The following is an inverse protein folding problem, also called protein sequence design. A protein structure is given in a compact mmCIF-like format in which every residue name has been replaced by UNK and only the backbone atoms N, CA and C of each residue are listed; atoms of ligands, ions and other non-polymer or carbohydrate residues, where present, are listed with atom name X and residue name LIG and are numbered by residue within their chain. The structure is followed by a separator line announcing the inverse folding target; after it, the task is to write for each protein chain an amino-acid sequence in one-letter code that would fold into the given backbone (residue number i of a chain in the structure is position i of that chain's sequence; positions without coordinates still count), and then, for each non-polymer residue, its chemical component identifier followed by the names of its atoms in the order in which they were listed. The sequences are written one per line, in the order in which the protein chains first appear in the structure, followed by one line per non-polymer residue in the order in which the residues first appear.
data_IF_051684762013
#
_entry.id   IF_051684762013
#
_cell.length_a   1.000
_cell.length_b   1.000
_cell.length_c   1.000
_cell.angle_alpha   90.00
_cell.angle_beta   90.00
_cell.angle_gamma   90.00
#
_symmetry.space_group_name_H-M   'P 1'
#
loop_
_entity.id
_entity.type
_entity.pdbx_description
1 polymer ?
#
# COMPACT_ATOMS: atom_id res chain seq x y z
N UNK A 1 -3.21 15.74 -6.40
CA UNK A 1 -2.90 14.50 -5.39
C UNK A 1 -2.79 13.22 -6.19
N UNK A 2 -2.00 12.42 -5.52
CA UNK A 2 -1.14 11.94 -6.74
C UNK A 2 -1.21 10.26 -6.26
N UNK A 3 -1.67 9.38 -6.76
CA UNK A 3 -2.03 8.37 -6.67
C UNK A 3 -1.37 7.01 -6.52
N UNK A 4 -1.30 5.78 -6.01
CA UNK A 4 -0.11 4.82 -6.23
C UNK A 4 -1.25 3.19 -5.87
N UNK A 5 -1.44 2.45 -6.79
CA UNK A 5 -2.03 1.19 -6.48
C UNK A 5 -1.19 0.18 -6.64
N UNK A 6 -0.99 -1.04 -5.74
CA UNK A 6 -0.30 -2.11 -5.40
C UNK A 6 -1.36 -3.30 -5.30
N UNK A 7 -0.63 -4.16 -5.90
CA UNK A 7 -1.71 -5.31 -6.55
C UNK A 7 -0.88 -6.56 -5.82
N UNK A 8 -1.51 -7.29 -5.28
CA UNK A 8 -0.75 -8.34 -4.68
C UNK A 8 -2.08 -9.64 -4.27
N UNK A 9 -1.56 -10.75 -3.41
CA UNK A 9 -2.87 -11.86 -3.53
C UNK A 9 -2.70 -11.89 -1.83
N UNK A 10 -3.86 -12.21 -1.51
CA UNK A 10 -4.25 -12.25 -0.38
C UNK A 10 -5.65 -13.54 -0.25
N UNK A 11 -4.89 -13.98 1.18
CA UNK A 11 -6.03 -15.24 1.44
C UNK A 11 -7.25 -14.88 1.99
N UNK A 12 -8.55 -15.84 1.61
CA UNK A 12 -9.79 -15.29 1.60
C UNK A 12 -9.62 -15.35 3.36
N UNK A 13 -10.62 -14.42 3.69
CA UNK A 13 -10.88 -14.27 4.93
C UNK A 13 -9.97 -13.35 6.06
N UNK A 14 -8.82 -12.67 5.64
CA UNK A 14 -7.69 -12.31 6.09
C UNK A 14 -8.10 -10.98 6.30
N UNK A 15 -9.25 -10.23 6.01
CA UNK A 15 -9.57 -9.06 5.84
C UNK A 15 -9.77 -8.28 7.48
N UNK A 16 -10.26 -8.63 8.23
CA UNK A 16 -10.10 -8.49 9.60
C UNK A 16 -8.73 -8.00 10.10
N UNK A 17 -7.63 -8.83 9.67
CA UNK A 17 -6.54 -9.21 10.37
C UNK A 17 -5.36 -7.86 9.40
N UNK A 18 -5.89 -7.74 8.29
CA UNK A 18 -4.94 -6.80 7.27
C UNK A 18 -5.55 -5.54 8.00
N UNK A 19 -6.80 -5.47 8.13
CA UNK A 19 -7.13 -4.20 8.43
C UNK A 19 -6.96 -3.67 9.60
N UNK A 20 -6.89 -4.34 10.65
CA UNK A 20 -6.52 -4.14 11.71
C UNK A 20 -4.72 -3.96 11.77
N UNK A 21 -4.18 -3.84 11.11
CA UNK A 21 -2.86 -3.59 10.74
C UNK A 21 -2.32 -2.49 10.47
N UNK A 22 -3.51 -2.30 9.40
CA UNK A 22 -3.09 -0.85 8.36
C UNK A 22 -3.93 0.14 9.41
N UNK A 23 -4.81 -0.41 10.45
CA UNK A 23 -5.44 1.18 11.53
C UNK A 23 -4.14 1.05 12.35
N UNK A 24 -3.57 0.35 12.79
CA UNK A 24 -2.62 0.38 13.76
C UNK A 24 -0.98 1.50 13.60
N UNK A 25 -0.96 0.52 12.17
CA UNK A 25 -0.07 1.53 11.50
C UNK A 25 -0.45 3.35 11.50
N UNK A 26 -1.97 3.18 10.99
CA UNK A 26 -2.30 4.72 10.66
C UNK A 26 -2.19 5.50 11.59
N UNK A 27 -2.30 5.01 12.97
CA UNK A 27 -2.41 5.58 14.04
C UNK A 27 -1.16 5.87 14.68
N UNK A 28 -0.21 6.02 13.71
CA UNK A 28 1.30 6.52 13.73
C UNK A 28 1.44 7.55 13.02
N UNK A 29 2.99 8.31 13.16
CA UNK A 29 3.46 9.14 12.31
C UNK A 29 3.67 8.92 11.06
N UNK A 30 3.61 7.37 11.17
CA UNK A 30 4.05 6.71 9.53
C UNK A 30 3.62 7.78 8.14
N UNK A 31 1.99 7.87 8.07
CA UNK A 31 1.39 8.08 6.88
C UNK A 31 1.71 9.64 6.43
N UNK A 32 1.73 10.38 7.76
CA UNK A 32 2.26 12.01 7.85
C UNK A 32 3.86 11.82 7.15
N UNK A 33 4.97 11.13 7.76
CA UNK A 33 5.93 11.27 7.34
C UNK A 33 6.30 10.89 5.80
N UNK A 34 5.52 10.01 5.43
CA UNK A 34 5.48 9.16 4.12
C UNK A 34 4.19 10.40 2.83
N UNK A 35 4.03 11.61 3.41
CA UNK A 35 2.81 12.47 2.36
C UNK A 35 1.78 11.46 2.01
N UNK A 36 1.11 10.12 2.93
CA UNK A 36 0.04 9.82 2.85
C UNK A 36 -1.10 10.56 3.17
N UNK A 37 -2.27 10.81 2.16
CA UNK A 37 -3.30 11.43 2.61
C UNK A 37 -4.51 10.76 2.93
N UNK A 38 -4.87 9.74 1.97
CA UNK A 38 -5.93 8.24 2.34
C UNK A 38 -4.96 7.16 2.27
N UNK A 39 -5.72 6.06 2.42
CA UNK A 39 -5.17 4.54 1.69
C UNK A 39 -6.70 3.95 2.01
N UNK A 40 -7.22 3.20 1.00
CA UNK A 40 -8.23 2.24 1.03
C UNK A 40 -7.45 0.73 0.52
N UNK A 41 -8.32 -0.42 1.45
CA UNK A 41 -7.98 -1.31 0.80
C UNK A 41 -8.78 -2.16 0.18
N UNK A 42 -8.85 -3.25 -1.28
CA UNK A 42 -9.94 -3.88 -1.69
C UNK A 42 -9.42 -4.96 -1.87
N UNK A 43 -10.38 -5.88 -1.91
CA UNK A 43 -10.24 -7.29 -2.15
C UNK A 43 -11.18 -7.74 -3.44
N UNK A 44 -10.54 -8.99 -3.86
CA UNK A 44 -11.45 -9.15 -5.26
C UNK A 44 -10.77 -11.14 -5.92
N UNK A 45 -11.40 -11.88 -5.20
CA UNK A 45 -10.59 -13.39 -5.93
C UNK A 45 -9.81 -13.44 -5.42
N UNK A 46 -9.16 -13.26 -4.30
CA UNK A 46 -7.65 -13.38 -3.81
C UNK A 46 -6.66 -12.36 -4.35
N UNK A 47 -7.51 -11.58 -5.20
CA UNK A 47 -6.18 -10.11 -5.13
C UNK A 47 -6.37 -8.89 -3.94
N UNK A 48 -5.06 -8.86 -3.56
CA UNK A 48 -5.21 -7.83 -2.70
C UNK A 48 -5.15 -6.32 -3.57
N UNK A 49 -6.20 -5.09 -3.22
CA UNK A 49 -5.54 -4.42 -3.94
C UNK A 49 -5.59 -3.06 -2.89
N UNK A 50 -4.29 -2.00 -3.11
CA UNK A 50 -3.81 -0.76 -2.05
C UNK A 50 -3.57 0.56 -2.64
N UNK A 51 -4.90 1.15 -2.67
CA UNK A 51 -4.55 2.61 -3.31
C UNK A 51 -4.07 3.51 -2.33
N UNK A 52 -3.22 4.22 -2.45
CA UNK A 52 -2.99 4.99 -1.67
C UNK A 52 -2.98 6.63 -2.24
N UNK A 53 -3.45 7.60 -1.72
CA UNK A 53 -3.23 9.27 -2.54
C UNK A 53 -1.98 10.03 -1.52
N UNK A 54 -1.65 10.19 -2.24
CA UNK A 54 -0.18 11.04 -1.28
C UNK A 54 -0.04 12.50 -2.04
N UNK A 55 0.63 13.43 -0.99
CA UNK A 55 0.57 15.09 -1.60
C UNK A 55 1.25 15.35 -2.68
N UNK A 56 1.90 14.77 -3.41
CA UNK A 56 3.06 14.62 -4.32
C UNK A 56 2.94 13.81 -5.09
N UNK A 57 3.76 13.62 -5.97
CA UNK A 57 4.58 12.99 -6.99
C UNK A 57 5.46 11.92 -6.82
N UNK A 58 6.40 12.61 -5.49
CA UNK A 58 7.27 11.35 -4.98
C UNK A 58 7.12 10.29 -4.13
N UNK A 59 5.70 9.97 -3.72
CA UNK A 59 5.03 9.07 -3.02
C UNK A 59 5.96 7.76 -3.07
N UNK A 60 5.99 7.58 -4.26
CA UNK A 60 6.78 6.31 -4.46
C UNK A 60 8.00 6.11 -4.03
N UNK A 61 8.99 7.08 -4.06
CA UNK A 61 10.29 7.42 -3.77
C UNK A 61 10.34 7.60 -2.17
N UNK A 62 8.78 8.07 -1.33
CA UNK A 62 9.07 8.07 -0.37
C UNK A 62 8.52 6.96 0.73
N UNK A 63 8.24 5.73 -0.33
CA UNK A 63 7.82 4.69 0.19
C UNK A 63 9.22 4.14 0.28
N UNK A 64 10.01 4.22 -0.61
CA UNK A 64 11.30 3.26 -0.66
C UNK A 64 12.29 3.82 0.71
N UNK A 65 12.23 5.35 0.92
CA UNK A 65 12.79 5.99 1.46
C UNK A 65 12.36 5.34 3.57
N UNK A 66 11.24 4.96 3.26
CA UNK A 66 10.40 4.84 4.33
C UNK A 66 10.73 3.59 4.89
N UNK A 67 11.09 2.66 3.82
CA UNK A 67 11.29 0.92 4.31
C UNK A 67 12.57 0.51 5.30
N UNK A 68 13.39 1.34 5.67
CA UNK A 68 13.90 0.89 6.40
C UNK A 68 14.05 0.88 8.06
N UNK A 69 12.44 2.23 7.86
CA UNK A 69 11.80 2.49 9.41
C UNK A 69 11.36 1.91 9.95
N UNK A 70 11.55 1.30 11.36
CA UNK A 70 11.00 -0.13 11.82
C UNK A 70 9.65 -0.25 11.93
N UNK A 71 9.22 1.01 12.05
CA UNK A 71 7.50 0.52 11.62
C UNK A 71 7.07 0.38 10.30
N UNK A 72 7.96 0.63 9.78
CA UNK A 72 7.81 -0.03 8.46
C UNK A 72 7.98 -1.22 7.72
N UNK A 73 9.17 -1.52 8.67
CA UNK A 73 9.63 -3.25 8.87
C UNK A 73 8.33 -3.93 9.35
N UNK A 74 8.11 -3.63 10.59
CA UNK A 74 7.25 -4.24 11.23
C UNK A 74 6.22 -4.34 10.73
N UNK A 75 5.19 -3.67 9.95
CA UNK A 75 3.97 -4.08 9.50
C UNK A 75 4.01 -5.19 8.04
N UNK A 76 5.35 -4.69 7.43
CA UNK A 76 5.95 -5.10 6.78
C UNK A 76 6.13 -6.79 6.57
N UNK A 77 6.11 -7.50 7.77
CA UNK A 77 6.66 -8.15 8.29
C UNK A 77 5.36 -8.92 8.92
N UNK A 78 4.62 -8.26 9.86
CA UNK A 78 3.04 -8.90 10.03
C UNK A 78 2.17 -8.76 8.79
N UNK A 79 2.39 -8.43 7.86
CA UNK A 79 1.59 -8.67 6.39
C UNK A 79 1.73 -9.82 5.85
N UNK A 80 3.25 -10.65 5.65
CA UNK A 80 3.27 -11.58 5.06
C UNK A 80 2.69 -12.94 5.78
N UNK A 81 1.68 -13.17 6.51
CA UNK A 81 1.00 -14.23 6.43
C UNK A 81 -0.46 -14.28 5.74
N UNK A 82 -0.26 -13.16 5.29
CA UNK A 82 -1.82 -12.79 4.57
C UNK A 82 -1.75 -12.48 3.27
N UNK A 83 -0.83 -11.80 2.95
CA UNK A 83 -0.39 -11.19 1.89
C UNK A 83 0.70 -11.63 0.77
N UNK A 84 0.74 -12.35 -0.59
CA UNK A 84 2.01 -12.66 -0.85
C UNK A 84 1.99 -11.59 -2.38
N UNK A 85 2.84 -11.82 -2.58
CA UNK A 85 3.31 -11.16 -3.87
C UNK A 85 2.63 -12.07 -5.01
N UNK A 86 1.89 -11.22 -6.01
CA UNK A 86 1.44 -11.59 -7.14
C UNK A 86 2.68 -12.29 -8.15
N UNK A 87 3.48 -11.77 -8.29
CA UNK A 87 4.07 -12.51 -9.18
C UNK A 87 5.39 -13.14 -8.28
N UNK A 88 5.96 -14.35 -8.23
CA UNK A 88 7.03 -14.52 -7.22
C UNK A 88 8.45 -13.64 -7.12
N UNK A 89 8.74 -13.73 -8.59
CA UNK A 89 9.98 -12.89 -8.48
C UNK A 89 9.91 -11.11 -8.56
N UNK A 90 8.78 -10.77 -7.75
CA UNK A 90 8.92 -9.29 -7.22
C UNK A 90 9.47 -9.31 -5.67
N UNK A 91 10.76 -8.04 -5.62
CA UNK A 91 11.60 -7.67 -4.94
C UNK A 91 11.53 -6.74 -4.01
N UNK A 92 10.48 -5.86 -4.83
CA UNK A 92 10.31 -4.23 -4.45
C UNK A 92 8.82 -3.77 -4.04
N UNK A 93 8.64 -2.64 -3.60
CA UNK A 93 6.70 -2.23 -3.25
C UNK A 93 6.51 -1.85 -5.21
N UNK A 94 8.14 -1.36 -5.45
CA UNK A 94 7.18 -0.45 -7.03
C UNK A 94 7.26 -1.62 -8.42
N UNK A 95 7.59 -3.09 -8.19
CA UNK A 95 7.28 -3.76 -8.55
C UNK A 95 5.49 -4.43 -8.69
N UNK A 96 5.37 -4.16 -7.82
CA UNK A 96 3.50 -4.48 -7.30
C UNK A 96 3.07 -3.58 -7.46
N UNK A 97 3.44 -2.39 -7.62
CA UNK A 97 2.73 -1.01 -8.58
C UNK A 97 1.89 -0.92 -9.94
N UNK A 98 0.70 -0.98 -10.10
CA UNK A 98 0.09 -1.20 -11.30
C UNK A 98 0.41 0.43 -11.83
N UNK A 99 -0.04 0.66 -12.86
CA UNK A 99 0.98 1.39 -14.36
C UNK A 99 -0.59 1.78 -14.42
N UNK A 100 -0.69 3.54 -14.17
CA UNK A 100 -1.80 4.40 -14.84
C UNK A 100 -1.54 4.94 -15.67
N UNK A 101 -2.71 4.69 -16.40
CA UNK A 101 -2.44 4.71 -18.37
C UNK A 101 -3.45 5.75 -18.51
N UNK A 102 -4.52 6.39 -17.51
CA UNK A 102 -5.36 6.92 -18.03
C UNK A 102 -5.92 8.32 -16.64
N UNK A 103 -6.19 9.13 -16.13
CA UNK A 103 -6.84 9.59 -15.62
C UNK A 103 -7.64 11.36 -15.90
N UNK A 104 -8.82 11.41 -15.42
CA UNK A 104 -9.49 12.46 -15.33
C UNK A 104 -9.74 12.57 -13.93
N UNK A 105 -10.06 14.23 -13.48
CA UNK A 105 -10.67 14.73 -12.85
C UNK A 105 -11.40 15.73 -12.89
N UNK A 106 -12.91 16.19 -12.44
CA UNK A 106 -13.73 16.91 -12.66
C UNK A 106 -13.17 18.11 -11.70
N UNK A 107 -13.09 19.52 -12.53
CA UNK A 107 -12.67 20.65 -11.85
C UNK A 107 -14.06 21.06 -10.73
N UNK A 108 -13.60 21.77 -9.70
CA UNK A 108 -14.81 21.99 -8.50
C UNK A 108 -15.00 22.91 -8.60
#
# INVERSE_FOLDING_TARGET
MHSTLIVARMDPGSHPQVADLFAEFDGTEMPHRMGTRRRQLFYYRGLYFHLQDFDSADGGERIEQAKTDPRFVGISADLKPFIEAYDPQWRTPSDAMATRFYSWAAES
#
